data_IF_821087547409
#
_entry.id   IF_821087547409
#
_cell.length_a   1.000
_cell.length_b   1.000
_cell.length_c   1.000
_cell.angle_alpha   90.00
_cell.angle_beta   90.00
_cell.angle_gamma   90.00
#
_symmetry.space_group_name_H-M   'P 1'
#
loop_
_entity.id
_entity.type
_entity.pdbx_description
1 polymer ?
#
# COMPACT_ATOMS: atom_id res chain seq x y z
N UNK A 1 13.98 56.82 -19.96
CA UNK A 1 13.30 56.40 -21.06
C UNK A 1 13.87 55.77 -21.90
N UNK A 2 13.80 54.11 -21.70
CA UNK A 2 12.62 53.51 -21.75
C UNK A 2 12.81 52.81 -23.41
N UNK A 3 12.87 51.66 -23.23
CA UNK A 3 13.42 50.42 -24.37
C UNK A 3 13.59 49.04 -24.60
N UNK A 4 12.77 48.24 -24.24
CA UNK A 4 12.51 46.90 -23.54
C UNK A 4 13.21 45.99 -24.37
N UNK A 5 13.43 44.57 -23.90
CA UNK A 5 13.89 43.70 -24.59
C UNK A 5 12.80 42.90 -25.72
N UNK A 6 13.50 42.49 -26.99
CA UNK A 6 12.51 41.71 -27.57
C UNK A 6 13.16 40.62 -27.65
N UNK A 7 13.34 39.68 -26.67
CA UNK A 7 13.22 37.94 -26.52
C UNK A 7 12.61 37.42 -27.30
N UNK A 8 12.78 36.97 -28.88
CA UNK A 8 12.27 36.67 -29.65
C UNK A 8 12.00 35.27 -29.10
N UNK A 9 10.50 34.94 -28.72
CA UNK A 9 10.19 33.29 -28.47
C UNK A 9 10.17 32.68 -29.58
N UNK A 10 10.78 31.71 -30.26
CA UNK A 10 11.29 30.61 -30.62
C UNK A 10 9.75 29.83 -30.54
N UNK A 11 8.79 30.24 -31.07
CA UNK A 11 7.39 29.27 -31.51
C UNK A 11 8.41 27.98 -31.84
N UNK A 12 8.28 26.66 -31.11
CA UNK A 12 8.27 25.57 -31.62
C UNK A 12 7.34 25.24 -32.80
N UNK A 13 7.64 25.67 -34.21
CA UNK A 13 6.42 24.69 -34.91
C UNK A 13 6.69 23.27 -35.10
N UNK A 14 5.39 22.42 -34.44
CA UNK A 14 5.15 20.99 -34.27
C UNK A 14 5.24 20.89 -35.90
N UNK A 15 5.77 19.86 -36.90
CA UNK A 15 5.77 19.42 -37.73
C UNK A 15 4.25 19.06 -37.87
N UNK A 16 3.09 19.50 -38.85
CA UNK A 16 1.92 18.82 -39.29
C UNK A 16 2.26 18.07 -40.20
N UNK A 17 2.30 16.75 -40.29
CA UNK A 17 2.05 15.74 -40.73
C UNK A 17 1.53 14.86 -39.63
N UNK A 18 0.90 13.88 -39.79
CA UNK A 18 0.15 12.57 -39.00
C UNK A 18 -0.49 13.30 -37.94
N UNK A 19 -1.95 12.54 -37.49
CA UNK A 19 -3.18 13.34 -36.94
C UNK A 19 -3.28 13.41 -35.31
N UNK A 20 -3.91 14.00 -34.71
CA UNK A 20 -3.55 13.56 -33.40
C UNK A 20 -3.10 12.07 -32.46
N UNK A 21 -2.22 12.29 -31.52
CA UNK A 21 -2.07 10.82 -31.37
C UNK A 21 -3.58 10.13 -30.71
N UNK A 22 -3.61 8.81 -30.69
CA UNK A 22 -4.74 8.61 -30.64
C UNK A 22 -5.09 8.83 -28.82
N UNK A 23 -6.47 9.24 -28.57
CA UNK A 23 -6.68 9.17 -26.95
C UNK A 23 -5.70 8.56 -26.10
N UNK A 24 -5.37 8.81 -25.32
CA UNK A 24 -4.73 7.86 -24.41
C UNK A 24 -5.08 7.82 -23.38
N UNK A 25 -6.27 6.84 -22.47
CA UNK A 25 -7.08 6.79 -22.02
C UNK A 25 -5.78 6.59 -20.63
N UNK A 26 -6.30 7.43 -19.38
CA UNK A 26 -5.35 7.23 -18.20
C UNK A 26 -5.50 5.86 -17.87
N UNK A 27 -4.13 5.49 -18.09
CA UNK A 27 -3.78 3.83 -17.55
C UNK A 27 -4.14 3.38 -15.98
N UNK A 28 -4.67 3.77 -15.34
CA UNK A 28 -4.70 3.47 -13.87
C UNK A 28 -6.59 3.25 -13.92
N UNK A 29 -7.15 3.56 -15.03
CA UNK A 29 -8.65 3.03 -15.40
C UNK A 29 -8.57 1.64 -16.17
N UNK A 30 -7.70 1.11 -16.83
CA UNK A 30 -7.11 0.33 -16.98
C UNK A 30 -7.19 -0.89 -16.30
N UNK A 31 -8.11 -1.93 -15.75
CA UNK A 31 -8.13 -3.43 -14.76
C UNK A 31 -6.56 -4.09 -15.72
N UNK A 32 -5.40 -4.62 -14.99
CA UNK A 32 -4.79 -5.47 -15.30
C UNK A 32 -5.32 -6.83 -15.17
N UNK A 33 -5.07 -7.45 -16.60
CA UNK A 33 -5.26 -9.21 -16.39
C UNK A 33 -4.45 -9.53 -15.27
N UNK A 34 -5.18 -10.99 -14.99
CA UNK A 34 -4.19 -11.65 -14.20
C UNK A 34 -2.98 -12.44 -14.70
N UNK A 35 -2.53 -12.35 -15.64
CA UNK A 35 -1.63 -13.11 -16.61
C UNK A 35 -0.54 -11.53 -15.76
N UNK A 36 -0.55 -10.58 -16.74
CA UNK A 36 -0.04 -9.33 -15.96
C UNK A 36 0.38 -9.36 -14.72
N UNK A 37 -0.93 -9.40 -13.54
CA UNK A 37 -0.56 -9.20 -11.97
C UNK A 37 0.48 -10.59 -12.06
N UNK A 38 0.42 -11.70 -12.67
CA UNK A 38 1.51 -12.80 -12.18
C UNK A 38 2.63 -12.25 -12.65
N UNK A 39 2.71 -11.97 -13.93
CA UNK A 39 4.19 -11.35 -14.28
C UNK A 39 4.39 -10.20 -13.37
N UNK A 40 4.03 -9.13 -13.04
CA UNK A 40 4.11 -8.25 -11.87
C UNK A 40 4.68 -8.87 -10.57
N UNK A 41 3.94 -10.00 -10.40
CA UNK A 41 4.40 -10.08 -9.13
C UNK A 41 5.64 -11.06 -9.21
N UNK A 42 5.58 -11.92 -10.20
CA UNK A 42 7.60 -12.42 -10.36
C UNK A 42 8.68 -11.64 -10.39
N UNK A 43 8.01 -10.49 -10.66
CA UNK A 43 9.56 -9.39 -11.02
C UNK A 43 9.59 -8.88 -9.54
N UNK A 44 8.07 -8.33 -8.96
CA UNK A 44 8.03 -8.28 -7.35
C UNK A 44 9.04 -9.08 -6.06
N UNK A 45 8.47 -10.62 -6.46
CA UNK A 45 9.51 -11.40 -5.70
C UNK A 45 10.46 -11.86 -6.10
N UNK A 46 10.96 -11.40 -7.28
CA UNK A 46 12.71 -11.51 -7.27
C UNK A 46 13.20 -10.08 -6.62
N UNK A 47 12.88 -9.38 -6.25
CA UNK A 47 13.37 -7.85 -6.17
C UNK A 47 13.65 -7.94 -4.63
N UNK A 48 15.00 -8.04 -4.52
CA UNK A 48 16.09 -8.24 -2.61
C UNK A 48 15.89 -6.84 -2.22
N UNK A 49 16.35 -5.58 -3.47
CA UNK A 49 16.29 -4.76 -2.82
C UNK A 49 15.46 -3.28 -2.64
N UNK A 50 15.26 -2.27 -1.85
CA UNK A 50 14.22 -1.23 -2.49
C UNK A 50 13.52 -0.72 -1.68
N UNK A 51 12.34 -0.49 -1.78
CA UNK A 51 11.36 0.26 -0.45
C UNK A 51 10.21 -0.96 -0.10
N UNK A 52 10.33 -1.90 -0.93
CA UNK A 52 9.05 -3.23 -0.55
C UNK A 52 9.72 -4.83 -1.21
N UNK A 53 11.12 -4.73 -1.19
CA UNK A 53 11.77 -6.02 -1.17
C UNK A 53 11.04 -7.46 -0.77
N UNK A 54 10.34 -8.00 -1.86
CA UNK A 54 9.88 -9.15 -1.55
C UNK A 54 10.64 -10.79 -1.88
N UNK A 55 11.53 -10.30 -2.59
CA UNK A 55 12.83 -11.31 -3.20
C UNK A 55 13.55 -11.69 -1.81
N UNK A 56 13.71 -11.07 -0.66
CA UNK A 56 14.77 -11.36 0.51
C UNK A 56 13.90 -12.84 0.88
N UNK A 57 13.39 -13.50 0.26
CA UNK A 57 12.60 -15.15 0.83
C UNK A 57 13.94 -15.63 -0.01
N UNK A 58 13.57 -17.12 0.67
CA UNK A 58 14.38 -18.32 0.11
C UNK A 58 13.56 -18.98 0.54
N UNK A 59 13.77 -20.51 -0.48
CA UNK A 59 13.17 -21.49 -0.69
C UNK A 59 13.32 -22.56 0.41
N UNK A 60 12.14 -22.58 0.91
CA UNK A 60 11.56 -23.24 2.40
C UNK A 60 11.05 -22.74 3.25
N UNK A 61 10.99 -21.22 3.16
CA UNK A 61 10.60 -20.53 4.28
C UNK A 61 9.22 -19.96 3.96
N UNK A 62 8.44 -19.74 5.10
CA UNK A 62 7.43 -18.95 5.17
C UNK A 62 7.01 -18.17 5.70
N UNK A 63 6.15 -17.40 5.01
CA UNK A 63 5.72 -15.82 4.64
C UNK A 63 4.82 -15.36 5.41
N UNK A 64 4.41 -14.96 6.46
CA UNK A 64 3.09 -13.97 7.30
C UNK A 64 3.04 -13.15 6.71
N UNK A 65 1.96 -12.91 6.00
CA UNK A 65 1.40 -11.64 5.35
C UNK A 65 -0.06 -11.10 6.08
N UNK A 66 -0.23 -9.68 6.70
CA UNK A 66 -0.93 -9.21 7.15
C UNK A 66 -1.51 -8.35 6.27
N UNK A 67 -2.89 -8.65 5.81
CA UNK A 67 -3.64 -8.17 4.71
C UNK A 67 -4.05 -6.86 5.17
N UNK A 68 -4.17 -5.78 4.26
CA UNK A 68 -5.12 -4.07 4.73
C UNK A 68 -6.53 -4.53 4.29
N UNK A 69 -7.44 -3.71 4.98
CA UNK A 69 -8.54 -3.24 4.58
C UNK A 69 -8.79 -3.03 3.10
N UNK A 70 -9.77 -4.35 2.29
CA UNK A 70 -10.00 -3.88 0.73
C UNK A 70 -8.89 -4.36 0.37
N UNK A 71 -7.51 -5.17 0.55
CA UNK A 71 -6.32 -5.86 -0.05
C UNK A 71 -7.44 -6.17 -1.70
N UNK A 72 -7.01 -6.24 -2.74
CA UNK A 72 -7.05 -6.35 -4.03
C UNK A 72 -6.90 -7.56 -4.08
N UNK A 73 -7.84 -8.84 -4.13
CA UNK A 73 -7.50 -10.40 -4.07
C UNK A 73 -6.81 -10.60 -4.89
N UNK A 74 -6.98 -10.51 -6.03
CA UNK A 74 -6.29 -11.14 -7.60
C UNK A 74 -4.84 -10.34 -7.30
N UNK A 75 -4.37 -9.21 -6.56
CA UNK A 75 -2.87 -9.13 -6.50
C UNK A 75 -2.35 -10.21 -5.41
N UNK A 76 -3.32 -10.18 -4.44
CA UNK A 76 -2.37 -11.08 -3.69
C UNK A 76 -2.50 -12.67 -3.88
N UNK A 77 -3.40 -13.20 -4.91
CA UNK A 77 -3.22 -14.63 -5.72
C UNK A 77 -1.77 -14.29 -6.22
N UNK A 78 -1.81 -13.73 -7.17
CA UNK A 78 -0.78 -13.72 -8.15
C UNK A 78 0.69 -13.59 -7.09
N UNK A 79 0.52 -12.95 -6.12
CA UNK A 79 1.88 -12.62 -5.59
C UNK A 79 2.26 -14.37 -4.82
N UNK A 80 1.20 -14.74 -4.27
CA UNK A 80 1.39 -15.98 -3.41
C UNK A 80 1.35 -17.25 -4.71
N UNK A 81 1.16 -16.78 -5.89
CA UNK A 81 1.36 -17.93 -6.78
C UNK A 81 2.90 -17.76 -7.46
N UNK A 82 3.46 -16.27 -7.13
CA UNK A 82 4.76 -16.30 -7.47
C UNK A 82 5.60 -16.74 -6.41
N UNK A 83 5.22 -16.58 -5.41
CA UNK A 83 6.15 -17.35 -4.17
C UNK A 83 6.11 -18.22 -4.18
N UNK A 84 5.28 -19.25 -4.39
CA UNK A 84 4.92 -20.31 -4.25
C UNK A 84 6.21 -21.26 -5.74
N UNK A 85 6.08 -20.49 -6.81
CA UNK A 85 7.09 -20.97 -7.99
C UNK A 85 8.62 -20.80 -7.21
N UNK A 86 8.99 -19.98 -6.42
CA UNK A 86 10.07 -19.82 -5.78
C UNK A 86 10.32 -20.94 -4.39
N UNK A 87 9.05 -21.47 -3.99
CA UNK A 87 9.06 -22.63 -2.96
C UNK A 87 9.11 -22.21 -1.73
N UNK A 88 8.44 -20.93 -1.78
CA UNK A 88 8.30 -20.04 -0.76
C UNK A 88 6.69 -20.12 -0.34
N UNK A 89 6.41 -20.78 1.14
CA UNK A 89 5.21 -21.00 1.43
C UNK A 89 4.62 -19.25 2.32
N UNK A 90 3.42 -18.61 1.20
CA UNK A 90 2.61 -17.67 2.00
C UNK A 90 1.17 -17.60 2.77
N UNK A 91 0.82 -17.12 3.35
CA UNK A 91 -0.16 -17.21 4.33
C UNK A 91 -0.47 -15.46 4.67
N UNK A 92 -1.85 -15.90 4.46
CA UNK A 92 -2.39 -14.79 4.32
C UNK A 92 -3.29 -14.36 5.62
N UNK A 93 -3.13 -13.83 6.57
CA UNK A 93 -3.79 -13.12 7.64
C UNK A 93 -4.53 -12.24 7.43
N UNK A 94 -5.72 -12.32 7.50
CA UNK A 94 -6.92 -11.12 7.16
C UNK A 94 -6.89 -10.02 8.90
N UNK A 95 -7.66 -8.94 8.21
CA UNK A 95 -6.96 -7.81 9.37
C UNK A 95 -8.08 -8.47 10.76
N UNK A 96 -9.28 -8.84 10.37
CA UNK A 96 -10.05 -9.52 11.54
C UNK A 96 -9.62 -10.29 12.27
N UNK A 97 -8.69 -11.14 12.20
CA UNK A 97 -7.75 -12.15 12.90
C UNK A 97 -6.54 -11.15 13.83
N UNK A 98 -6.38 -9.92 13.70
CA UNK A 98 -5.81 -9.14 13.96
C UNK A 98 -6.49 -8.65 15.16
N UNK A 99 -7.39 -8.28 15.34
CA UNK A 99 -8.47 -7.55 16.58
C UNK A 99 -8.98 -8.57 17.03
N UNK A 100 -9.10 -9.78 16.90
CA UNK A 100 -10.00 -10.59 17.98
C UNK A 100 -11.55 -11.03 17.09
N UNK A 101 -11.34 -9.89 15.95
CA UNK A 101 -13.16 -10.02 15.77
C UNK A 101 -13.58 -11.26 14.30
N UNK A 102 -14.54 -11.64 14.14
CA UNK A 102 -15.57 -12.01 13.52
C UNK A 102 -15.08 -11.30 12.06
N UNK A 103 -14.80 -11.94 10.91
CA UNK A 103 -15.47 -11.00 9.88
C UNK A 103 -16.26 -10.20 9.61
N UNK A 104 -17.51 -10.29 9.73
CA UNK A 104 -19.02 -9.74 9.79
C UNK A 104 -18.81 -8.62 10.78
N UNK A 105 -18.29 -8.85 11.89
CA UNK A 105 -18.15 -7.95 12.78
C UNK A 105 -16.95 -6.76 12.38
N UNK A 106 -16.09 -7.20 12.02
CA UNK A 106 -15.25 -6.77 11.37
C UNK A 106 -15.79 -5.54 10.02
N UNK A 107 -16.29 -6.01 9.58
CA UNK A 107 -16.90 -5.70 8.31
C UNK A 107 -17.56 -4.53 8.56
N UNK A 108 -18.58 -4.72 9.51
CA UNK A 108 -19.56 -3.71 10.13
C UNK A 108 -18.90 -2.34 10.91
N UNK A 109 -17.43 -2.75 11.96
CA UNK A 109 -16.85 -2.02 12.65
C UNK A 109 -16.34 -0.74 11.49
N UNK A 110 -15.99 -1.47 10.26
CA UNK A 110 -15.04 -0.69 9.25
C UNK A 110 -16.40 0.23 8.59
N UNK A 111 -17.62 -0.32 8.32
CA UNK A 111 -17.92 0.73 8.12
C UNK A 111 -18.45 2.05 8.86
N UNK A 112 -18.52 1.68 10.38
CA UNK A 112 -18.91 3.15 11.62
C UNK A 112 -17.63 3.22 11.67
N UNK A 113 -16.40 3.38 11.91
CA UNK A 113 -15.25 3.90 12.21
C UNK A 113 -14.74 4.46 10.97
N UNK A 114 -14.29 3.81 9.91
CA UNK A 114 -13.20 4.19 9.23
C UNK A 114 -13.78 5.10 8.05
N UNK A 115 -14.90 5.49 7.92
CA UNK A 115 -15.54 5.90 6.71
C UNK A 115 -16.74 7.22 7.19
N UNK A 116 -17.15 6.67 8.38
CA UNK A 116 -18.44 7.63 8.56
C UNK A 116 -18.63 7.42 10.31
N UNK A 117 -17.86 7.32 10.66
CA UNK A 117 -17.88 7.41 12.56
C UNK A 117 -17.47 8.90 13.00
N UNK A 118 -17.72 8.97 13.99
CA UNK A 118 -17.55 9.46 15.44
C UNK A 118 -15.76 9.54 15.09
N UNK A 119 -15.08 8.59 14.82
CA UNK A 119 -13.54 8.18 14.81
C UNK A 119 -12.70 8.62 13.50
N UNK A 120 -13.31 9.50 12.60
CA UNK A 120 -12.56 10.19 11.40
C UNK A 120 -11.69 10.72 11.68
N UNK A 121 -10.31 9.99 12.45
CA UNK A 121 -9.10 9.76 13.10
C UNK A 121 -8.62 8.96 11.93
N UNK A 122 -9.61 8.02 10.97
CA UNK A 122 -8.82 6.97 10.83
C UNK A 122 -8.17 7.74 9.12
N UNK A 123 -8.75 8.85 8.55
CA UNK A 123 -8.01 9.78 7.39
C UNK A 123 -7.03 10.12 8.19
N UNK A 124 -6.41 10.57 9.11
CA UNK A 124 -5.42 11.07 9.92
C UNK A 124 -4.17 9.86 9.88
N UNK A 125 -4.24 8.82 9.75
CA UNK A 125 -3.21 7.93 9.23
C UNK A 125 -2.58 8.43 7.88
N UNK A 126 -3.33 8.91 7.26
CA UNK A 126 -2.66 9.54 5.94
C UNK A 126 -2.17 10.81 5.93
N UNK A 127 -2.60 11.28 7.03
CA UNK A 127 -2.22 12.99 7.11
C UNK A 127 -1.20 12.81 8.23
N UNK A 128 -1.27 12.32 8.75
CA UNK A 128 -0.19 11.89 10.50
C UNK A 128 1.24 12.56 10.17
N UNK A 129 1.94 11.63 9.38
CA UNK A 129 3.66 12.23 8.82
C UNK A 129 3.11 13.55 8.08
N UNK A 130 2.83 13.74 7.80
CA UNK A 130 2.98 15.41 6.62
C UNK A 130 2.19 16.49 7.77
N UNK A 131 1.19 16.31 8.73
CA UNK A 131 0.61 17.63 9.95
C UNK A 131 1.47 17.55 11.00
N UNK A 132 1.87 15.96 11.70
CA UNK A 132 2.49 16.33 13.05
C UNK A 132 3.15 17.12 13.82
N UNK A 133 3.96 18.03 12.88
CA UNK A 133 5.09 19.07 13.05
C UNK A 133 4.21 20.65 13.32
N UNK A 134 3.11 20.56 12.77
CA UNK A 134 1.66 21.62 13.10
C UNK A 134 0.61 21.41 14.16
N UNK A 135 0.59 20.12 14.60
CA UNK A 135 -0.51 19.85 15.85
C UNK A 135 0.30 20.47 17.19
N UNK A 136 -0.40 21.04 17.62
CA UNK A 136 -0.11 21.29 19.18
C UNK A 136 0.39 20.30 20.20
N UNK A 137 1.17 20.95 21.11
CA UNK A 137 2.60 19.47 21.93
C UNK A 137 1.37 18.83 22.69
N UNK A 138 0.25 19.12 23.27
CA UNK A 138 -0.09 18.37 23.73
C UNK A 138 -0.89 17.23 23.20
N UNK A 139 -1.50 17.69 21.44
CA UNK A 139 -2.31 16.37 20.38
C UNK A 139 -0.58 15.70 20.11
N UNK A 140 0.31 16.71 20.14
CA UNK A 140 1.48 15.52 19.99
C UNK A 140 1.52 14.25 20.87
N UNK A 141 1.42 14.75 21.88
CA UNK A 141 1.53 13.83 23.48
C UNK A 141 0.52 12.33 23.59
N UNK A 142 -0.44 13.06 22.41
CA UNK A 142 -1.60 12.03 22.84
C UNK A 142 -1.38 10.73 21.15
N UNK A 143 -1.25 12.09 19.98
CA UNK A 143 -0.82 10.86 18.76
C UNK A 143 0.46 11.21 18.69
N UNK A 144 1.26 11.19 19.26
CA UNK A 144 2.87 11.38 18.82
C UNK A 144 3.56 9.77 18.04
N UNK A 145 2.20 9.12 18.00
CA UNK A 145 2.78 7.54 17.34
C UNK A 145 2.05 7.48 16.17
N UNK A 146 2.34 6.71 15.15
CA UNK A 146 1.78 6.39 13.97
C UNK A 146 0.52 5.39 14.34
N UNK A 147 -0.39 5.89 13.81
CA UNK A 147 -1.79 4.96 14.26
C UNK A 147 -1.53 3.84 14.18
N UNK A 148 -0.66 2.89 13.45
CA UNK A 148 -0.28 1.74 13.08
C UNK A 148 -0.08 1.28 14.26
N UNK A 149 1.13 2.32 15.54
CA UNK A 149 1.17 1.94 16.38
C UNK A 149 0.13 1.28 17.85
N UNK A 150 -1.16 2.22 17.69
CA UNK A 150 -2.17 1.98 18.32
C UNK A 150 -3.01 0.74 18.20
N UNK A 151 -3.40 0.09 16.56
CA UNK A 151 -3.63 -0.63 16.02
C UNK A 151 -3.15 -2.21 15.89
N UNK A 152 -2.15 -1.93 15.40
CA UNK A 152 -1.50 -2.78 14.01
C UNK A 152 -0.79 -3.50 15.25
N UNK A 153 0.59 -2.68 15.66
CA UNK A 153 1.34 -3.72 16.53
C UNK A 153 1.41 -4.31 17.83
N UNK A 154 0.33 -3.52 18.83
CA UNK A 154 -0.73 -4.26 19.87
C UNK A 154 -0.52 -5.68 19.66
N UNK A 155 -1.68 -5.93 18.31
CA UNK A 155 -2.51 -6.88 17.95
C UNK A 155 -1.58 -7.37 16.97
N UNK A 156 -0.37 -7.43 16.21
CA UNK A 156 0.45 -8.17 15.27
C UNK A 156 1.26 -9.20 16.90
N UNK A 157 1.74 -8.27 18.06
CA UNK A 157 2.15 -8.98 18.78
C UNK A 157 1.82 -10.27 19.53
N UNK A 158 0.28 -10.13 19.94
CA UNK A 158 -0.08 -10.78 20.47
C UNK A 158 -0.68 -11.96 19.67
N UNK A 159 -0.48 -11.91 17.93
CA UNK A 159 -0.37 -12.81 16.88
C UNK A 159 0.92 -13.51 17.16
N UNK A 160 2.07 -13.01 17.09
CA UNK A 160 3.53 -13.99 17.38
C UNK A 160 3.56 -14.53 18.97
N UNK A 161 3.05 -14.02 19.35
CA UNK A 161 2.67 -14.86 21.30
C UNK A 161 2.02 -16.02 20.85
N UNK A 162 0.90 -16.09 20.25
CA UNK A 162 0.11 -17.63 19.39
C UNK A 162 1.12 -18.03 18.14
N UNK A 163 1.48 -17.66 18.27
CA UNK A 163 2.72 -18.34 16.98
C UNK A 163 4.38 -18.08 16.94
N UNK A 164 4.83 -18.60 18.28
CA UNK A 164 6.04 -18.62 18.69
C UNK A 164 7.05 -19.39 18.13
N UNK A 165 6.98 -20.10 16.59
CA UNK A 165 7.16 -20.86 15.59
C UNK A 165 7.94 -19.53 14.67
N UNK A 166 7.07 -18.40 14.49
CA UNK A 166 7.50 -17.25 13.81
C UNK A 166 8.98 -16.15 14.16
N UNK A 167 9.89 -16.68 13.59
CA UNK A 167 11.23 -15.87 14.03
C UNK A 167 11.35 -14.91 13.07
N UNK A 168 11.41 -13.58 14.09
CA UNK A 168 11.84 -12.24 13.20
C UNK A 168 13.65 -12.73 13.08
N UNK A 169 13.86 -11.47 11.47
CA UNK A 169 15.01 -12.09 11.28
C UNK A 169 15.58 -10.46 10.87
#
# INVERSE_FOLDING_TARGET
MGGLAGLGLVSAQAPAGDGYPKPAYPRYLVKPTKDQLLEAARIAVRQVYGRAPLGKLQRGQTVHVFHQWAQNPDVWEAVKEAWAERGVTAVAIPPWTLTGLTEAEYKEWGKTDLIYGHQGWKEIGVFEPAYMPFLPEDLKKEFGRQLSDYFIWPNIGEYFDKHPEIKFY
#
